data_IF_610419994426
#
_entry.id   IF_610419994426
#
_cell.length_a   1.000
_cell.length_b   1.000
_cell.length_c   1.000
_cell.angle_alpha   90.00
_cell.angle_beta   90.00
_cell.angle_gamma   90.00
#
_symmetry.space_group_name_H-M   'P 1'
#
loop_
_entity.id
_entity.type
_entity.pdbx_description
1 polymer ?
#
# COMPACT_ATOMS: atom_id res chain seq x y z
N UNK A 1 8.46 -10.80 -13.84
CA UNK A 1 8.17 -9.55 -15.21
C UNK A 1 7.01 -9.10 -15.29
N UNK A 2 5.93 -9.91 -15.22
CA UNK A 2 4.63 -9.55 -14.53
C UNK A 2 3.74 -8.50 -13.16
N UNK A 3 4.55 -8.84 -12.65
CA UNK A 3 4.35 -8.76 -11.26
C UNK A 3 5.28 -6.65 -11.40
N UNK A 4 6.04 -6.84 -12.04
CA UNK A 4 7.06 -5.92 -12.05
C UNK A 4 6.45 -4.31 -12.80
N UNK A 5 5.97 -5.18 -13.98
CA UNK A 5 5.33 -3.99 -14.71
C UNK A 5 3.73 -3.88 -14.67
N UNK A 6 3.29 -4.45 -13.77
CA UNK A 6 1.91 -4.18 -13.32
C UNK A 6 1.65 -3.16 -11.76
N UNK A 7 2.66 -3.32 -11.23
CA UNK A 7 3.27 -2.43 -9.91
C UNK A 7 3.36 -1.09 -10.70
N UNK A 8 4.54 -0.92 -11.26
CA UNK A 8 4.76 0.39 -12.36
C UNK A 8 3.66 0.44 -13.10
N UNK A 9 2.84 0.17 -13.53
CA UNK A 9 1.65 0.96 -14.39
C UNK A 9 0.63 1.42 -13.28
N UNK A 10 0.25 0.41 -12.47
CA UNK A 10 -0.86 0.55 -11.23
C UNK A 10 0.12 2.06 -10.56
N UNK A 11 1.58 2.00 -10.38
CA UNK A 11 2.15 2.92 -9.38
C UNK A 11 1.56 4.71 -10.15
N UNK A 12 2.20 4.69 -11.61
CA UNK A 12 1.97 5.62 -12.60
C UNK A 12 0.47 6.38 -12.07
N UNK A 13 -0.94 5.26 -12.81
CA UNK A 13 -2.15 5.18 -12.31
C UNK A 13 -2.45 5.86 -11.00
N UNK A 14 -2.40 5.20 -10.20
CA UNK A 14 -2.34 5.96 -8.37
C UNK A 14 -1.57 7.11 -8.27
N UNK A 15 -1.19 7.68 -8.94
CA UNK A 15 -0.39 8.85 -8.84
C UNK A 15 -1.67 10.02 -8.93
N UNK A 16 -2.34 10.01 -10.03
CA UNK A 16 -3.40 10.59 -10.39
C UNK A 16 -4.63 10.51 -9.88
N UNK A 17 -4.74 9.19 -9.79
CA UNK A 17 -6.26 9.06 -8.88
C UNK A 17 -6.03 8.80 -7.39
N UNK A 18 -5.07 8.74 -6.19
CA UNK A 18 -5.17 8.74 -5.24
C UNK A 18 -5.60 10.03 -4.59
N UNK A 19 -5.55 11.32 -5.39
CA UNK A 19 -5.80 12.76 -4.47
C UNK A 19 -7.01 12.66 -5.00
N UNK A 20 -7.88 12.30 -6.37
CA UNK A 20 -9.01 12.79 -7.02
C UNK A 20 -10.21 11.23 -6.32
N UNK A 21 -9.69 10.54 -5.91
CA UNK A 21 -10.54 9.42 -4.65
C UNK A 21 -10.67 9.99 -3.32
N UNK A 22 -9.55 10.79 -3.10
CA UNK A 22 -9.45 10.96 -1.12
C UNK A 22 -10.40 12.07 -1.36
N UNK A 23 -10.21 13.16 -2.47
CA UNK A 23 -11.42 14.27 -2.56
C UNK A 23 -12.49 13.68 -2.54
N UNK A 24 -13.02 13.05 -3.76
CA UNK A 24 -14.36 12.21 -3.36
C UNK A 24 -14.84 11.90 -2.19
N UNK A 25 -13.90 10.92 -1.24
CA UNK A 25 -14.35 10.56 -0.45
C UNK A 25 -13.99 11.41 0.66
N UNK A 26 -13.29 11.84 0.67
CA UNK A 26 -13.49 13.31 2.04
C UNK A 26 -15.23 13.62 1.95
N UNK A 27 -15.21 14.26 0.83
CA UNK A 27 -16.45 15.07 0.32
C UNK A 27 -17.65 13.84 1.21
N UNK A 28 -17.85 13.09 0.59
CA UNK A 28 -18.95 12.17 1.13
C UNK A 28 -18.51 12.15 3.04
N UNK A 29 -17.65 11.79 3.07
CA UNK A 29 -17.63 11.56 4.77
C UNK A 29 -18.11 12.71 5.29
N UNK A 30 -17.59 13.85 5.07
CA UNK A 30 -17.77 15.27 5.12
C UNK A 30 -19.35 15.54 5.58
N UNK A 31 -19.92 15.39 4.42
CA UNK A 31 -21.14 15.02 4.19
C UNK A 31 -22.01 15.00 5.63
N UNK A 32 -21.80 13.32 5.46
CA UNK A 32 -22.37 12.65 6.24
C UNK A 32 -22.15 12.89 7.89
N UNK A 33 -20.99 13.82 8.26
CA UNK A 33 -20.26 13.81 9.56
C UNK A 33 -20.71 15.27 9.59
N UNK A 34 -21.04 16.50 9.10
CA UNK A 34 -20.89 17.76 9.24
C UNK A 34 -19.58 18.12 9.27
N UNK A 35 -18.56 17.69 8.94
CA UNK A 35 -16.93 18.04 9.30
C UNK A 35 -16.41 18.57 8.21
N UNK A 36 -16.03 19.70 7.89
CA UNK A 36 -15.43 20.17 5.96
C UNK A 36 -14.13 19.67 6.18
N UNK A 37 -14.02 18.40 5.55
CA UNK A 37 -12.49 17.87 5.54
C UNK A 37 -11.95 18.62 4.14
N UNK A 38 -10.99 19.44 4.43
CA UNK A 38 -9.90 20.68 3.70
C UNK A 38 -9.09 19.66 3.15
N UNK A 39 -9.13 18.76 2.05
CA UNK A 39 -7.49 18.10 1.08
C UNK A 39 -6.86 19.23 0.40
N UNK A 40 -5.71 19.33 0.99
CA UNK A 40 -4.71 19.73 -0.34
C UNK A 40 -4.65 19.08 -0.88
N UNK A 41 -5.33 18.78 -2.07
CA UNK A 41 -4.88 18.29 -3.70
C UNK A 41 -3.30 18.63 -3.96
N UNK A 42 -3.33 19.42 -4.18
CA UNK A 42 -1.93 19.84 -4.43
C UNK A 42 -0.51 19.59 -3.26
N UNK A 43 -0.92 19.10 -2.36
CA UNK A 43 0.33 19.05 -1.54
C UNK A 43 0.54 17.32 -1.46
N UNK A 44 -0.53 16.96 -2.19
CA UNK A 44 -0.98 15.29 -2.01
C UNK A 44 -0.50 14.76 -3.36
N UNK A 45 -0.62 15.30 -4.63
CA UNK A 45 0.00 14.88 -5.57
C UNK A 45 1.78 15.61 -5.59
N UNK A 46 2.16 16.39 -5.10
CA UNK A 46 3.82 16.84 -4.87
C UNK A 46 3.98 15.88 -4.28
N UNK A 47 3.35 15.24 -3.01
CA UNK A 47 3.93 14.52 -2.09
C UNK A 47 4.02 12.66 -2.40
N UNK A 48 3.11 12.58 -3.38
CA UNK A 48 3.28 11.57 -4.08
C UNK A 48 3.92 11.09 -4.87
N UNK A 49 4.18 12.13 -5.99
CA UNK A 49 5.80 12.57 -7.07
C UNK A 49 7.06 12.14 -6.22
N UNK A 50 7.23 12.89 -5.03
CA UNK A 50 8.16 12.72 -4.53
C UNK A 50 8.71 11.41 -3.99
N UNK A 51 7.59 11.30 -3.28
CA UNK A 51 7.78 9.85 -3.04
C UNK A 51 8.14 8.54 -3.48
N UNK A 52 7.21 8.52 -4.67
CA UNK A 52 7.61 7.54 -5.80
C UNK A 52 8.72 8.08 -6.59
N UNK A 53 8.60 9.15 -7.47
CA UNK A 53 9.44 9.54 -8.50
C UNK A 53 10.87 9.83 -7.83
N UNK A 54 11.13 10.51 -7.13
CA UNK A 54 12.41 10.42 -6.40
C UNK A 54 13.13 9.10 -6.36
N UNK A 55 13.26 8.38 -5.30
CA UNK A 55 13.83 6.93 -4.99
C UNK A 55 13.88 6.46 -6.16
N UNK A 56 12.91 6.48 -7.55
CA UNK A 56 13.20 5.27 -8.71
C UNK A 56 14.10 6.62 -9.48
N UNK A 57 13.76 7.80 -9.68
CA UNK A 57 14.98 8.73 -10.61
C UNK A 57 16.36 8.11 -9.30
N UNK A 58 16.55 8.19 -8.38
CA UNK A 58 18.02 8.19 -7.94
C UNK A 58 18.53 6.30 -8.70
N UNK A 59 17.43 5.99 -8.19
CA UNK A 59 17.68 4.46 -8.38
C UNK A 59 18.37 3.80 -9.76
N UNK A 60 17.55 4.81 -10.79
CA UNK A 60 18.01 4.30 -11.65
C UNK A 60 19.24 5.08 -12.38
N UNK A 61 19.41 6.48 -11.78
CA UNK A 61 20.42 7.42 -12.23
C UNK A 61 22.31 6.84 -11.32
N UNK A 62 21.85 6.02 -10.00
CA UNK A 62 22.57 5.54 -9.62
C UNK A 62 23.32 4.46 -10.60
N UNK A 63 22.33 3.47 -10.93
CA UNK A 63 22.65 2.35 -11.81
C UNK A 63 22.86 2.42 -12.96
N UNK A 64 22.83 3.60 -13.47
CA UNK A 64 23.37 4.42 -14.77
C UNK A 64 25.04 4.55 -14.98
N UNK A 65 24.94 5.68 -13.75
CA UNK A 65 26.00 6.11 -13.83
C UNK A 65 27.38 5.30 -12.83
N UNK A 66 26.85 4.67 -11.65
CA UNK A 66 27.69 4.03 -10.82
C UNK A 66 26.76 2.43 -10.47
N UNK A 67 27.32 1.38 -11.13
CA UNK A 67 26.67 0.09 -11.21
C UNK A 67 27.16 -0.52 -9.89
N UNK A 68 27.91 -0.27 -9.47
CA UNK A 68 29.08 -1.48 -8.55
C UNK A 68 28.23 -0.52 -7.14
N UNK A 69 28.29 0.56 -7.17
CA UNK A 69 27.52 1.39 -5.80
C UNK A 69 25.97 0.84 -6.12
N UNK A 70 25.39 0.54 -7.14
CA UNK A 70 23.54 0.51 -7.08
C UNK A 70 23.90 -1.47 -6.70
N UNK A 71 24.67 -1.90 -7.05
CA UNK A 71 24.52 -3.26 -6.86
C UNK A 71 24.90 -3.51 -5.14
N UNK A 72 25.65 -2.72 -4.56
CA UNK A 72 26.35 -2.75 -3.19
C UNK A 72 24.64 -2.59 -2.57
N UNK A 73 23.95 -1.15 -3.16
CA UNK A 73 23.29 -0.84 -2.23
C UNK A 73 21.92 -1.38 -2.00
N UNK A 74 21.75 -2.19 -3.78
CA UNK A 74 20.34 -3.05 -3.04
C UNK A 74 20.49 -4.24 -2.94
N UNK A 75 21.78 -4.92 -2.39
CA UNK A 75 22.27 -6.40 -1.74
C UNK A 75 22.08 -5.68 0.02
N UNK A 76 21.94 -4.10 0.09
CA UNK A 76 21.69 -3.40 1.75
C UNK A 76 20.56 -3.68 2.08
N UNK A 77 20.03 -2.77 1.53
CA UNK A 77 18.36 -2.49 0.58
C UNK A 77 17.68 -3.53 1.19
N UNK A 78 17.98 -4.69 0.20
CA UNK A 78 17.04 -6.21 -0.03
C UNK A 78 17.05 -7.18 1.71
N UNK A 79 18.30 -6.36 2.43
CA UNK A 79 18.12 -7.59 3.35
C UNK A 79 17.61 -6.35 4.95
N UNK A 80 17.58 -4.98 4.42
CA UNK A 80 16.87 -4.74 5.52
C UNK A 80 15.58 -3.67 5.45
N UNK A 81 15.24 -3.87 4.12
CA UNK A 81 13.96 -3.28 4.04
C UNK A 81 12.67 -4.51 4.77
N UNK A 82 13.07 -5.34 4.93
CA UNK A 82 12.02 -6.10 5.67
C UNK A 82 11.91 -5.95 6.97
N UNK A 83 12.85 -6.08 7.48
CA UNK A 83 13.39 -5.54 8.89
C UNK A 83 12.65 -4.40 9.52
N UNK A 84 13.29 -3.50 8.55
CA UNK A 84 12.75 -2.16 8.73
C UNK A 84 10.99 -1.78 8.61
N UNK A 85 10.51 -2.35 7.72
CA UNK A 85 8.96 -2.63 7.60
C UNK A 85 8.41 -2.67 9.50
N UNK A 86 8.85 -4.10 9.60
CA UNK A 86 8.78 -4.68 10.85
C UNK A 86 8.80 -4.23 12.00
N UNK A 87 9.83 -3.22 11.99
CA UNK A 87 10.56 -2.23 13.09
C UNK A 87 8.84 -0.94 13.20
N UNK A 88 9.16 -0.25 11.99
CA UNK A 88 8.36 0.80 11.85
C UNK A 88 6.78 0.12 12.51
N UNK A 89 6.56 -0.93 11.90
CA UNK A 89 5.07 -1.20 12.20
C UNK A 89 4.88 -1.85 13.78
N UNK A 90 5.98 -2.32 14.28
CA UNK A 90 5.77 -2.46 15.51
C UNK A 90 5.72 -1.54 16.35
N UNK A 91 6.87 -0.19 16.11
CA UNK A 91 6.79 0.63 17.08
C UNK A 91 5.12 1.47 16.69
N UNK A 92 5.06 1.46 15.64
CA UNK A 92 3.31 2.39 15.74
C UNK A 92 2.37 1.61 16.17
N UNK A 93 2.59 0.34 16.28
CA UNK A 93 1.58 -0.27 16.81
C UNK A 93 1.69 -0.22 18.87
N UNK A 94 2.72 -0.56 19.01
CA UNK A 94 3.28 0.08 20.62
C UNK A 94 2.79 1.32 21.22
N UNK A 95 2.64 2.53 20.22
CA UNK A 95 2.09 3.77 20.05
C UNK A 95 0.57 4.14 20.27
N UNK A 96 0.25 3.21 19.32
CA UNK A 96 -1.62 2.57 18.76
C UNK A 96 -2.28 1.59 19.75
N UNK A 97 -1.80 0.84 20.38
CA UNK A 97 -2.31 -0.36 20.81
C UNK A 97 -3.88 -0.07 21.62
N UNK A 98 -4.10 0.72 22.26
CA UNK A 98 -5.14 0.84 22.97
C UNK A 98 -6.55 1.01 21.50
N UNK A 99 -6.08 2.17 20.85
CA UNK A 99 -6.64 2.61 19.88
C UNK A 99 -7.22 1.57 18.60
N UNK A 100 -6.01 0.90 18.34
CA UNK A 100 -5.76 -0.43 17.42
C UNK A 100 -7.00 -1.73 17.72
N UNK A 101 -6.40 -2.01 19.14
CA UNK A 101 -7.25 -2.87 20.11
C UNK A 101 -9.13 -2.62 19.78
N UNK A 102 -9.17 -1.31 20.33
CA UNK A 102 -10.22 -0.85 19.96
C UNK A 102 -11.03 -0.71 19.06
N UNK A 103 -10.33 -0.62 17.63
CA UNK A 103 -11.20 -0.83 16.28
C UNK A 103 -10.66 -1.70 15.89
N UNK A 104 -9.88 -3.01 15.93
CA UNK A 104 -9.43 -3.51 15.58
C UNK A 104 -11.01 -4.94 14.92
N UNK A 105 -11.90 -4.92 15.85
CA UNK A 105 -12.61 -6.06 15.56
C UNK A 105 -13.58 -5.41 14.37
N UNK A 106 -13.70 -3.93 14.35
CA UNK A 106 -14.70 -3.21 13.45
C UNK A 106 -13.87 -3.25 12.22
N UNK A 107 -12.88 -2.41 11.75
CA UNK A 107 -11.77 -2.19 11.07
C UNK A 107 -11.72 -3.62 10.26
N UNK A 108 -10.71 -4.22 11.33
CA UNK A 108 -10.36 -5.54 10.59
C UNK A 108 -11.22 -6.58 9.84
N UNK A 109 -12.48 -6.63 10.63
CA UNK A 109 -13.99 -6.95 9.75
C UNK A 109 -13.64 -6.37 8.09
N UNK A 110 -13.62 -5.19 8.11
CA UNK A 110 -14.13 -4.40 6.65
C UNK A 110 -12.93 -4.70 5.95
N UNK A 111 -11.67 -4.53 6.54
CA UNK A 111 -10.26 -4.27 5.81
C UNK A 111 -10.58 -6.18 5.31
N UNK A 112 -10.40 -6.86 6.24
CA UNK A 112 -10.44 -8.55 5.72
C UNK A 112 -11.46 -8.39 4.88
N UNK A 113 -13.06 -8.08 4.12
CA UNK A 113 -13.74 -8.28 3.59
C UNK A 113 -13.41 -7.75 2.06
N UNK A 114 -12.70 -6.33 2.31
CA UNK A 114 -12.03 -5.36 1.41
C UNK A 114 -10.99 -6.25 0.51
N UNK A 115 -10.06 -6.80 1.19
CA UNK A 115 -9.20 -7.50 0.75
C UNK A 115 -9.56 -8.67 0.08
N UNK A 116 -10.15 -9.68 0.71
CA UNK A 116 -11.41 -10.68 0.20
C UNK A 116 -11.34 -10.68 -1.46
N UNK A 117 -12.21 -9.37 -1.29
CA UNK A 117 -13.07 -9.18 -2.45
C UNK A 117 -12.46 -8.39 -3.96
N UNK A 118 -11.74 -7.85 -3.33
CA UNK A 118 -10.32 -7.17 -4.06
C UNK A 118 -9.19 -8.38 -4.55
N UNK A 119 -9.09 -9.60 -3.98
CA UNK A 119 -8.47 -10.85 -4.58
C UNK A 119 -9.44 -11.54 -5.57
N UNK A 120 -10.57 -11.77 -5.45
CA UNK A 120 -11.84 -12.46 -5.48
C UNK A 120 -12.20 -11.54 -7.05
N UNK A 121 -12.37 -10.50 -7.23
CA UNK A 121 -11.97 -9.47 -8.16
C UNK A 121 -11.05 -9.94 -9.49
N UNK A 122 -9.69 -10.14 -8.82
CA UNK A 122 -8.57 -10.28 -9.37
C UNK A 122 -8.33 -11.08 -9.93
N UNK A 123 -8.87 -12.45 -9.18
CA UNK A 123 -9.35 -14.17 -9.35
C UNK A 123 -10.45 -13.74 -10.78
N UNK A 124 -11.66 -13.21 -10.95
CA UNK A 124 -12.54 -12.85 -11.79
C UNK A 124 -12.12 -12.37 -13.00
N UNK A 125 -11.12 -11.36 -12.85
CA UNK A 125 -10.42 -10.83 -13.69
C UNK A 125 -9.56 -11.53 -15.02
N UNK A 126 -8.83 -12.56 -13.89
CA UNK A 126 -7.58 -13.36 -14.36
C UNK A 126 -8.55 -14.32 -15.30
N UNK A 127 -9.49 -15.06 -14.62
CA UNK A 127 -10.65 -15.94 -15.46
C UNK A 127 -10.94 -15.14 -17.18
N UNK A 128 -11.44 -13.98 -17.11
CA UNK A 128 -12.22 -13.29 -18.03
C UNK A 128 -10.83 -13.00 -19.32
N UNK A 129 -9.90 -12.91 -18.68
CA UNK A 129 -8.56 -12.61 -19.36
C UNK A 129 -8.17 -13.95 -20.28
N UNK A 130 -8.14 -14.93 -19.40
CA UNK A 130 -7.68 -16.58 -20.03
C UNK A 130 -6.24 -16.54 -19.59
N UNK A 131 -5.84 -15.90 -18.49
CA UNK A 131 -4.69 -15.76 -18.01
C UNK A 131 -3.84 -17.31 -17.43
N UNK A 132 -2.86 -17.40 -17.72
CA UNK A 132 -2.29 -18.99 -17.33
C UNK A 132 -2.21 -18.78 -15.60
N UNK A 133 -2.26 -20.17 -14.96
CA UNK A 133 -2.20 -20.07 -13.51
C UNK A 133 -1.10 -19.09 -12.76
N UNK A 134 0.14 -19.10 -13.36
CA UNK A 134 1.04 -17.97 -12.80
C UNK A 134 0.48 -16.64 -12.97
N UNK A 135 0.34 -16.23 -14.18
CA UNK A 135 0.24 -14.74 -14.51
C UNK A 135 -1.14 -14.73 -13.15
N UNK A 136 -2.32 -15.39 -13.21
CA UNK A 136 -3.73 -15.59 -12.21
C UNK A 136 -2.89 -15.44 -10.75
N UNK A 137 -2.22 -16.10 -10.28
CA UNK A 137 -1.54 -16.25 -8.85
C UNK A 137 -0.83 -14.88 -8.44
N UNK A 138 -0.13 -14.48 -9.17
CA UNK A 138 0.60 -13.10 -9.13
C UNK A 138 -0.36 -12.33 -9.25
N UNK A 139 -1.53 -11.97 -10.31
CA UNK A 139 -2.63 -10.63 -10.50
C UNK A 139 -3.24 -10.90 -8.76
N UNK A 140 -3.88 -11.88 -8.50
CA UNK A 140 -4.41 -12.31 -7.42
C UNK A 140 -3.72 -11.79 -5.86
N UNK A 141 -2.13 -11.83 -5.89
CA UNK A 141 -1.22 -11.21 -4.91
C UNK A 141 -1.39 -9.68 -5.25
N UNK A 142 -1.13 -9.24 -6.27
CA UNK A 142 -0.63 -7.96 -6.42
C UNK A 142 -1.75 -7.17 -5.78
N UNK A 143 -3.44 -7.65 -6.19
CA UNK A 143 -4.40 -6.62 -6.25
C UNK A 143 -4.70 -7.02 -4.93
N UNK A 144 -4.33 -7.70 -3.71
CA UNK A 144 -4.51 -8.18 -2.80
C UNK A 144 -3.28 -7.36 -1.42
N UNK A 145 -2.60 -6.79 -2.46
CA UNK A 145 -1.41 -6.32 -1.57
C UNK A 145 -1.44 -5.06 -1.94
N UNK A 146 -1.72 -3.97 -1.28
CA UNK A 146 -1.50 -2.63 -1.09
C UNK A 146 -0.20 -1.89 -0.70
N UNK A 147 0.00 -0.71 -0.52
CA UNK A 147 1.34 -0.25 -0.21
C UNK A 147 0.78 0.47 1.06
N UNK A 148 0.75 -0.16 2.01
CA UNK A 148 0.17 0.28 3.46
C UNK A 148 1.38 1.70 3.81
N UNK A 149 2.70 1.30 3.56
CA UNK A 149 3.70 2.34 3.90
C UNK A 149 3.34 3.42 3.30
N UNK A 150 3.33 3.78 1.81
CA UNK A 150 2.43 4.99 1.48
C UNK A 150 1.25 5.22 2.53
N UNK A 151 0.52 4.54 2.51
CA UNK A 151 -0.88 4.97 3.15
C UNK A 151 -0.66 5.51 4.57
N UNK A 152 0.63 5.17 5.36
CA UNK A 152 1.04 5.45 6.72
C UNK A 152 1.58 6.39 6.48
N UNK A 153 2.44 7.10 5.43
CA UNK A 153 3.27 8.33 4.94
C UNK A 153 2.59 9.68 4.87
N UNK A 154 1.75 9.28 3.73
CA UNK A 154 0.76 10.29 3.74
C UNK A 154 -0.07 10.57 5.20
N UNK A 155 -0.78 9.74 5.70
CA UNK A 155 -1.41 9.69 6.72
C UNK A 155 -1.02 11.00 8.14
N UNK A 156 0.43 10.23 8.14
CA UNK A 156 0.99 10.84 9.47
C UNK A 156 1.89 12.12 8.58
N UNK A 157 1.77 12.22 7.56
CA UNK A 157 2.43 13.40 6.98
C UNK A 157 1.97 15.32 7.68
N UNK A 158 2.79 15.99 8.13
CA UNK A 158 2.49 17.19 8.73
C UNK A 158 2.11 18.09 7.57
N UNK A 159 2.15 18.32 6.32
CA UNK A 159 1.71 19.08 5.41
C UNK A 159 0.16 18.61 4.88
N UNK A 160 0.17 17.15 5.15
CA UNK A 160 -1.37 16.62 4.70
C UNK A 160 -2.47 16.69 5.60
N UNK A 161 -2.57 15.51 6.63
CA UNK A 161 -3.33 15.26 8.03
C UNK A 161 -2.41 15.78 9.22
N UNK A 162 -1.18 15.23 8.85
CA UNK A 162 -0.88 15.52 10.29
C UNK A 162 -1.30 14.78 11.52
N UNK A 163 -1.96 13.50 11.51
CA UNK A 163 -2.98 12.86 12.41
C UNK A 163 -2.44 11.89 12.23
N UNK A 164 -1.58 10.72 13.09
CA UNK A 164 -1.12 9.46 13.34
C UNK A 164 -2.02 8.70 13.71
N UNK A 165 -3.60 9.43 14.23
CA UNK A 165 -4.60 8.33 14.04
C UNK A 165 -5.20 7.95 12.68
N UNK A 166 -5.18 8.65 11.61
CA UNK A 166 -5.84 8.62 9.99
C UNK A 166 -4.73 7.12 9.67
N UNK A 167 -3.80 6.99 10.39
CA UNK A 167 -2.45 5.42 10.09
C UNK A 167 -3.09 4.80 10.09
N UNK A 168 -3.80 4.42 11.35
CA UNK A 168 -4.46 3.14 12.06
C UNK A 168 -5.29 2.21 11.08
N UNK A 169 -6.22 2.69 10.23
CA UNK A 169 -6.95 1.88 9.15
C UNK A 169 -5.75 1.61 8.26
N UNK A 170 -4.67 1.76 7.86
CA UNK A 170 -3.58 1.17 7.04
C UNK A 170 -2.82 0.54 7.65
N UNK A 171 -2.31 0.40 9.09
CA UNK A 171 -1.55 -0.38 10.03
C UNK A 171 -2.36 -1.81 10.00
N UNK A 172 -3.29 -1.53 10.27
CA UNK A 172 -4.51 -2.51 10.38
C UNK A 172 -4.51 -3.29 9.12
N UNK A 173 -4.43 -2.69 7.95
CA UNK A 173 -4.60 -3.53 6.62
C UNK A 173 -3.22 -4.17 6.48
N UNK A 174 -1.99 -3.90 7.03
CA UNK A 174 -0.70 -4.48 6.80
C UNK A 174 -0.71 -5.75 7.56
N UNK A 175 -1.57 -5.36 8.45
CA UNK A 175 -1.24 -6.88 9.12
C UNK A 175 -1.90 -7.87 8.45
N UNK A 176 -3.54 -7.44 8.36
CA UNK A 176 -4.31 -8.31 7.67
C UNK A 176 -4.39 -9.00 6.26
N UNK A 177 -4.04 -8.27 5.54
CA UNK A 177 -3.12 -8.37 4.59
C UNK A 177 -1.79 -9.52 4.33
N UNK A 178 -1.03 -9.71 5.19
CA UNK A 178 -0.09 -10.53 5.37
C UNK A 178 -0.09 -11.90 5.63
N UNK A 179 -1.27 -11.81 6.99
CA UNK A 179 -2.14 -12.81 7.30
C UNK A 179 -3.03 -13.43 5.91
N UNK A 180 -3.60 -12.63 5.54
CA UNK A 180 -4.64 -13.99 4.28
C UNK A 180 -3.54 -13.69 3.35
N UNK A 181 -2.22 -12.98 2.73
CA UNK A 181 -1.33 -13.73 1.40
C UNK A 181 -0.67 -14.88 2.22
N UNK A 182 0.02 -14.98 3.20
CA UNK A 182 0.51 -16.17 3.74
C UNK A 182 -0.41 -17.40 3.70
N UNK A 183 -1.77 -17.42 4.14
CA UNK A 183 -2.70 -18.34 4.30
C UNK A 183 -2.59 -18.69 2.71
N UNK A 184 -3.10 -17.74 2.16
CA UNK A 184 -3.44 -18.13 0.62
C UNK A 184 -1.95 -18.78 -0.27
N UNK A 185 -0.94 -18.43 0.03
CA UNK A 185 0.02 -18.81 -0.61
C UNK A 185 0.33 -20.09 -0.27
N UNK A 186 -0.26 -20.44 1.48
CA UNK A 186 0.30 -21.59 1.81
C UNK A 186 -0.73 -23.01 1.28
N UNK A 187 -2.30 -22.86 0.88
CA UNK A 187 -3.06 -23.34 0.21
C UNK A 187 -2.84 -23.10 -1.35
N UNK A 188 -2.19 -22.09 -2.34
CA UNK A 188 -1.26 -22.34 -3.43
C UNK A 188 -0.55 -23.51 -3.53
N UNK A 189 0.69 -23.41 -2.50
CA UNK A 189 1.75 -24.28 -2.77
C UNK A 189 1.29 -25.88 -2.51
N UNK A 190 0.57 -26.10 -1.91
CA UNK A 190 -0.18 -27.53 -1.64
C UNK A 190 -1.13 -28.63 -3.04
N UNK A 191 -1.40 -27.53 -3.96
CA UNK A 191 -1.42 -27.94 -4.64
C UNK A 191 -1.12 -27.72 -6.31
#
# INVERSE_FOLDING_TARGET
ETAVSLTALSSIITLFTIPVIMEFATQIAGDNSGITIHLPVGSLIIQNLLLMLLPIAIGVLTKRFCPKAAERIHKVLSKVAFPALILLATVFFIQHHETIAAQIGRLGLCITLMILLAMGGGYLISQLMKLNRKEQRTLIIEIGMQNAAQSIAIASSPFIFNNDIIAIPAIIYALMMNIILLVYVGIVKRK
#
